data_IF_064477378619
#
_entry.id   IF_064477378619
#
_cell.length_a   1.000
_cell.length_b   1.000
_cell.length_c   1.000
_cell.angle_alpha   90.00
_cell.angle_beta   90.00
_cell.angle_gamma   90.00
#
_symmetry.space_group_name_H-M   'P 1'
#
loop_
_entity.id
_entity.type
_entity.pdbx_description
1 polymer ?
#
# COMPACT_ATOMS: atom_id res chain seq x y z
N UNK A 3 -6.68 6.83 5.34
CA UNK A 3 -5.86 7.86 5.98
C UNK A 3 -4.82 8.47 5.06
N UNK A 4 -4.91 9.79 4.91
CA UNK A 4 -4.13 10.52 3.90
C UNK A 4 -3.79 11.94 4.29
N UNK A 5 -3.44 12.73 3.29
CA UNK A 5 -2.54 13.86 3.45
C UNK A 5 -1.15 13.32 3.67
N UNK A 6 -0.88 12.21 2.97
CA UNK A 6 0.49 11.79 2.66
C UNK A 6 0.86 12.61 1.42
N UNK A 7 1.98 12.30 0.78
CA UNK A 7 2.48 13.14 -0.31
C UNK A 7 1.54 13.35 -1.53
N UNK A 8 0.44 12.62 -1.64
CA UNK A 8 -0.33 12.69 -2.89
C UNK A 8 -1.67 13.40 -2.81
N UNK A 9 -2.12 13.96 -3.95
CA UNK A 9 -3.48 14.49 -4.10
C UNK A 9 -4.50 13.42 -3.74
N UNK A 10 -5.56 13.83 -3.06
CA UNK A 10 -6.57 12.88 -2.57
C UNK A 10 -7.21 12.04 -3.67
N UNK A 11 -7.39 12.63 -4.85
CA UNK A 11 -8.02 11.90 -5.95
C UNK A 11 -7.07 10.83 -6.50
N UNK A 12 -5.77 11.06 -6.31
CA UNK A 12 -4.76 10.11 -6.77
C UNK A 12 -4.67 8.93 -5.80
N UNK A 13 -4.93 9.20 -4.53
CA UNK A 13 -4.93 8.14 -3.52
C UNK A 13 -6.14 7.24 -3.72
N UNK A 14 -7.29 7.87 -4.01
CA UNK A 14 -8.51 7.13 -4.30
C UNK A 14 -8.37 6.33 -5.59
N UNK A 15 -7.79 6.96 -6.61
CA UNK A 15 -7.61 6.31 -7.90
C UNK A 15 -6.77 5.05 -7.72
N UNK A 16 -5.76 5.15 -6.88
CA UNK A 16 -4.84 4.03 -6.62
C UNK A 16 -5.50 2.90 -5.83
N UNK A 17 -6.55 3.22 -5.07
CA UNK A 17 -7.27 2.21 -4.30
C UNK A 17 -8.18 1.39 -5.20
N UNK A 18 -8.76 2.04 -6.20
CA UNK A 18 -9.59 1.37 -7.18
C UNK A 18 -8.74 0.48 -8.09
N UNK A 19 -7.56 0.99 -8.45
CA UNK A 19 -6.62 0.23 -9.27
C UNK A 19 -6.16 -1.05 -8.57
N UNK A 20 -5.83 -0.93 -7.29
CA UNK A 20 -5.41 -2.07 -6.50
C UNK A 20 -6.49 -3.14 -6.42
N UNK A 21 -7.74 -2.71 -6.27
CA UNK A 21 -8.86 -3.64 -6.22
C UNK A 21 -9.01 -4.39 -7.53
N UNK A 22 -8.81 -3.69 -8.64
CA UNK A 22 -8.89 -4.29 -9.97
C UNK A 22 -7.78 -5.32 -10.17
N UNK A 23 -6.57 -4.96 -9.75
CA UNK A 23 -5.41 -5.83 -9.88
C UNK A 23 -5.50 -7.05 -8.96
N UNK A 24 -6.06 -6.87 -7.77
CA UNK A 24 -6.18 -7.98 -6.83
C UNK A 24 -7.30 -8.95 -7.22
N UNK A 25 -8.13 -8.54 -8.18
CA UNK A 25 -9.19 -9.40 -8.67
C UNK A 25 -10.54 -9.15 -8.02
N UNK A 26 -10.58 -8.20 -7.08
CA UNK A 26 -11.84 -7.87 -6.40
C UNK A 26 -12.86 -7.33 -7.39
N UNK A 27 -12.35 -6.81 -8.50
CA UNK A 27 -13.19 -6.39 -9.61
C UNK A 27 -12.55 -6.87 -10.92
N UNK A 28 -13.32 -7.59 -11.72
CA UNK A 28 -12.80 -8.14 -12.97
C UNK A 28 -13.45 -7.46 -14.17
N UNK A 29 -13.04 -7.87 -15.36
CA UNK A 29 -13.48 -7.21 -16.59
C UNK A 29 -14.96 -7.46 -16.86
N UNK A 30 -15.71 -6.37 -17.06
CA UNK A 30 -17.13 -6.46 -17.30
C UNK A 30 -17.95 -6.22 -16.05
N UNK A 31 -17.29 -6.28 -14.89
CA UNK A 31 -17.97 -6.11 -13.61
C UNK A 31 -18.22 -4.63 -13.30
N UNK A 33 -18.28 -1.40 -10.95
CA UNK A 33 -17.69 -0.79 -9.76
C UNK A 33 -18.69 0.17 -9.10
N UNK A 34 -18.51 0.44 -7.80
CA UNK A 34 -19.40 1.34 -7.07
C UNK A 34 -19.56 2.68 -7.77
N UNK A 35 -20.74 3.29 -7.62
CA UNK A 35 -20.99 4.59 -8.23
C UNK A 35 -20.18 5.69 -7.54
N UNK A 36 -19.99 6.80 -8.23
CA UNK A 36 -19.34 7.97 -7.64
C UNK A 36 -20.09 8.38 -6.38
N UNK A 37 -21.41 8.32 -6.46
CA UNK A 37 -22.30 8.67 -5.35
C UNK A 37 -22.13 7.74 -4.15
N UNK A 38 -21.96 6.44 -4.41
CA UNK A 38 -21.82 5.47 -3.34
C UNK A 38 -20.52 5.73 -2.58
N UNK A 39 -19.44 5.90 -3.34
CA UNK A 39 -18.13 6.20 -2.76
C UNK A 39 -18.13 7.48 -1.96
N UNK A 40 -18.77 8.53 -2.49
CA UNK A 40 -18.81 9.83 -1.84
C UNK A 40 -19.49 9.75 -0.47
N UNK A 41 -20.73 9.27 -0.46
CA UNK A 41 -21.52 9.20 0.77
C UNK A 41 -20.94 8.21 1.79
N UNK A 42 -20.47 7.07 1.29
CA UNK A 42 -19.94 6.02 2.16
C UNK A 42 -18.65 6.46 2.85
N UNK A 43 -17.68 6.89 2.06
CA UNK A 43 -16.36 7.26 2.58
C UNK A 43 -16.23 8.75 2.90
N UNK A 44 -17.33 9.48 2.76
CA UNK A 44 -17.36 10.91 3.08
C UNK A 44 -16.29 11.71 2.35
N UNK A 45 -16.25 11.55 1.03
CA UNK A 45 -15.28 12.27 0.20
C UNK A 45 -15.97 13.30 -0.68
N UNK A 46 -15.27 14.39 -0.98
CA UNK A 46 -15.80 15.41 -1.87
C UNK A 46 -16.16 14.80 -3.22
N UNK A 47 -17.43 14.97 -3.64
CA UNK A 47 -17.91 14.42 -4.91
C UNK A 47 -17.06 14.89 -6.09
N UNK A 48 -16.67 16.16 -6.09
CA UNK A 48 -15.85 16.71 -7.16
C UNK A 48 -14.53 15.95 -7.29
N UNK A 49 -13.95 15.56 -6.15
CA UNK A 49 -12.71 14.80 -6.13
C UNK A 49 -12.93 13.38 -6.64
N UNK A 50 -14.01 12.75 -6.19
CA UNK A 50 -14.35 11.40 -6.62
C UNK A 50 -14.54 11.35 -8.13
N UNK A 51 -15.29 12.31 -8.65
CA UNK A 51 -15.55 12.41 -10.07
C UNK A 51 -14.24 12.58 -10.84
N UNK A 52 -13.31 13.34 -10.27
CA UNK A 52 -12.00 13.56 -10.86
C UNK A 52 -11.22 12.26 -10.94
N UNK A 53 -11.35 11.43 -9.91
CA UNK A 53 -10.65 10.15 -9.85
C UNK A 53 -11.21 9.17 -10.88
N UNK A 54 -12.53 9.16 -11.01
CA UNK A 54 -13.21 8.31 -11.99
C UNK A 54 -12.91 8.75 -13.43
N UNK A 55 -12.93 10.06 -13.65
CA UNK A 55 -12.66 10.60 -14.98
C UNK A 55 -11.25 10.20 -15.42
N UNK A 56 -10.32 10.22 -14.47
CA UNK A 56 -8.94 9.81 -14.73
C UNK A 56 -8.88 8.37 -15.21
N UNK A 57 -9.69 7.51 -14.60
CA UNK A 57 -9.76 6.10 -14.97
C UNK A 57 -10.49 5.93 -16.31
N UNK A 58 -11.40 6.84 -16.62
CA UNK A 58 -12.11 6.81 -17.89
C UNK A 58 -11.14 7.15 -19.02
N UNK A 59 -10.42 8.25 -18.85
CA UNK A 59 -9.45 8.71 -19.84
C UNK A 59 -8.35 7.67 -20.07
N UNK A 60 -8.13 6.81 -19.09
CA UNK A 60 -7.07 5.79 -19.17
C UNK A 60 -7.63 4.48 -19.71
N UNK A 61 -8.93 4.47 -20.01
CA UNK A 61 -9.60 3.28 -20.53
C UNK A 61 -9.58 2.12 -19.53
N UNK A 62 -9.52 2.44 -18.25
CA UNK A 62 -9.61 1.43 -17.20
C UNK A 62 -11.06 1.03 -16.98
N UNK A 63 -11.94 2.04 -16.99
CA UNK A 63 -13.37 1.82 -16.80
C UNK A 63 -14.17 2.50 -17.90
N UNK A 64 -15.43 2.13 -18.02
CA UNK A 64 -16.32 2.73 -19.01
C UNK A 64 -17.67 3.00 -18.36
N UNK A 65 -18.28 4.12 -18.70
CA UNK A 65 -19.64 4.40 -18.26
C UNK A 65 -20.59 3.69 -19.23
N UNK A 66 -21.54 2.91 -18.72
CA UNK A 66 -22.51 2.25 -19.61
C UNK A 66 -23.96 2.56 -19.27
N UNK A 67 -24.85 2.34 -20.24
CA UNK A 67 -26.17 2.96 -20.24
C UNK A 67 -26.90 2.92 -18.90
N UNK A 68 -27.39 1.75 -18.50
CA UNK A 68 -28.12 1.62 -17.25
C UNK A 68 -27.31 0.91 -16.17
N UNK A 69 -26.20 0.32 -16.59
CA UNK A 69 -25.40 -0.56 -15.75
C UNK A 69 -24.49 0.18 -14.76
N UNK A 70 -24.24 1.46 -15.02
CA UNK A 70 -23.30 2.20 -14.21
C UNK A 70 -21.88 2.13 -14.76
N UNK A 72 -18.37 0.33 -15.46
CA UNK A 72 -17.85 -1.03 -15.57
C UNK A 72 -16.34 -1.08 -15.85
N UNK A 73 -15.70 -2.19 -15.49
CA UNK A 73 -14.28 -2.39 -15.75
C UNK A 73 -14.08 -2.80 -17.22
N UNK A 74 -13.29 -2.01 -17.93
CA UNK A 74 -13.01 -2.27 -19.35
C UNK A 74 -12.14 -3.51 -19.52
N UNK A 75 -12.17 -4.09 -20.72
CA UNK A 75 -11.45 -5.35 -20.98
C UNK A 75 -9.95 -5.13 -21.17
N UNK A 76 -9.13 -6.01 -20.60
CA UNK A 76 -7.68 -5.88 -20.66
C UNK A 76 -7.12 -4.93 -19.62
N UNK A 77 -7.99 -4.29 -18.85
CA UNK A 77 -7.60 -3.31 -17.83
C UNK A 77 -6.50 -3.75 -16.84
N UNK A 78 -6.64 -4.94 -16.24
CA UNK A 78 -5.68 -5.36 -15.22
C UNK A 78 -4.25 -5.36 -15.74
N UNK A 79 -4.08 -5.85 -16.96
CA UNK A 79 -2.76 -5.89 -17.58
C UNK A 79 -2.28 -4.50 -17.98
N UNK A 80 -3.20 -3.69 -18.49
CA UNK A 80 -2.86 -2.31 -18.84
C UNK A 80 -2.38 -1.54 -17.62
N UNK A 81 -2.95 -1.84 -16.46
CA UNK A 81 -2.56 -1.19 -15.21
C UNK A 81 -1.19 -1.68 -14.74
N UNK A 82 -0.96 -2.99 -14.84
CA UNK A 82 0.32 -3.58 -14.44
C UNK A 82 1.46 -3.03 -15.29
N UNK A 83 1.25 -2.96 -16.60
CA UNK A 83 2.25 -2.39 -17.50
C UNK A 83 2.47 -0.91 -17.19
N UNK A 84 1.38 -0.20 -16.90
CA UNK A 84 1.46 1.20 -16.52
C UNK A 84 2.31 1.39 -15.27
N UNK A 85 2.03 0.59 -14.25
CA UNK A 85 2.80 0.67 -13.01
C UNK A 85 4.27 0.44 -13.32
N UNK A 86 4.56 -0.59 -14.09
CA UNK A 86 5.93 -0.91 -14.46
C UNK A 86 6.57 0.27 -15.18
N UNK A 87 5.91 0.77 -16.22
CA UNK A 87 6.41 1.90 -16.99
C UNK A 87 6.65 3.15 -16.14
N UNK A 88 5.66 3.53 -15.34
CA UNK A 88 5.79 4.70 -14.48
C UNK A 88 7.00 4.57 -13.57
N UNK A 89 7.19 3.37 -13.01
CA UNK A 89 8.35 3.11 -12.16
C UNK A 89 9.64 3.30 -12.95
N UNK A 90 9.70 2.71 -14.14
CA UNK A 90 10.90 2.75 -14.97
C UNK A 90 11.37 4.16 -15.29
N UNK A 91 10.52 4.96 -15.92
CA UNK A 91 10.91 6.30 -16.34
C UNK A 91 10.91 7.35 -15.23
N UNK A 92 9.85 7.38 -14.43
CA UNK A 92 9.68 8.43 -13.42
C UNK A 92 10.21 8.09 -12.03
N UNK A 93 10.70 6.87 -11.84
CA UNK A 93 11.23 6.47 -10.53
C UNK A 93 12.64 5.91 -10.59
N UNK A 94 12.82 4.80 -11.29
CA UNK A 94 14.08 4.07 -11.30
C UNK A 94 15.31 4.98 -11.40
N UNK A 95 15.33 5.89 -12.39
CA UNK A 95 16.40 6.88 -12.37
C UNK A 95 16.14 7.89 -11.25
N UNK A 96 17.18 8.49 -10.70
CA UNK A 96 17.10 9.31 -9.49
C UNK A 96 17.19 8.41 -8.25
N UNK A 97 17.00 7.11 -8.44
CA UNK A 97 17.48 6.11 -7.49
C UNK A 97 18.78 5.56 -8.06
N UNK A 98 19.13 6.06 -9.23
CA UNK A 98 20.11 5.43 -10.13
C UNK A 98 21.61 5.53 -9.84
N UNK A 99 22.25 6.72 -9.80
CA UNK A 99 21.69 8.07 -9.60
C UNK A 99 21.51 8.34 -8.11
N UNK A 100 21.58 7.24 -7.36
CA UNK A 100 21.76 7.23 -5.92
C UNK A 100 22.92 6.27 -5.67
N UNK A 101 22.72 5.02 -6.08
CA UNK A 101 23.74 3.98 -5.97
C UNK A 101 24.95 4.36 -6.82
N UNK A 102 24.81 5.44 -7.58
CA UNK A 102 25.95 6.10 -8.22
C UNK A 102 26.71 6.90 -7.17
N UNK A 103 26.03 7.89 -6.60
CA UNK A 103 26.63 8.77 -5.58
C UNK A 103 27.35 7.97 -4.49
N UNK A 104 26.82 6.78 -4.19
CA UNK A 104 27.54 5.83 -3.34
C UNK A 104 27.74 4.52 -4.09
N UNK A 105 28.97 4.04 -4.13
CA UNK A 105 29.31 2.88 -4.93
C UNK A 105 28.38 1.69 -4.70
N UNK A 106 28.17 0.91 -5.75
CA UNK A 106 27.20 -0.18 -5.71
C UNK A 106 27.20 -1.01 -6.99
N UNK A 107 26.61 -2.20 -6.93
CA UNK A 107 26.46 -3.08 -8.08
C UNK A 107 25.83 -2.34 -9.26
N UNK B 3 -3.31 -12.14 6.60
CA UNK B 3 -2.15 -12.64 5.86
C UNK B 3 -2.41 -13.89 5.03
N UNK B 4 -3.20 -13.69 3.98
CA UNK B 4 -3.28 -14.59 2.85
C UNK B 4 -1.89 -14.36 2.17
N UNK B 5 -1.65 -14.74 0.91
CA UNK B 5 -2.64 -14.85 -0.16
C UNK B 5 -2.77 -16.26 -0.71
N UNK B 6 -1.74 -16.72 -1.41
CA UNK B 6 -1.74 -18.01 -2.10
C UNK B 6 -2.73 -18.14 -3.28
N UNK B 7 -3.50 -19.22 -3.29
CA UNK B 7 -4.34 -19.61 -4.43
C UNK B 7 -5.51 -18.70 -4.85
N UNK B 8 -5.92 -17.74 -4.02
CA UNK B 8 -7.23 -17.11 -4.25
C UNK B 8 -7.27 -15.59 -4.32
N UNK B 9 -8.30 -15.04 -4.99
CA UNK B 9 -8.59 -13.61 -4.88
C UNK B 9 -8.82 -13.25 -3.41
N UNK B 10 -8.30 -12.11 -2.97
CA UNK B 10 -8.35 -11.73 -1.56
C UNK B 10 -9.78 -11.63 -1.00
N UNK B 11 -10.69 -11.09 -1.80
CA UNK B 11 -12.07 -10.89 -1.33
C UNK B 11 -12.79 -12.22 -1.11
N UNK B 12 -12.33 -13.27 -1.79
CA UNK B 12 -12.90 -14.60 -1.61
C UNK B 12 -12.39 -15.24 -0.32
N UNK B 13 -11.19 -14.84 0.09
CA UNK B 13 -10.59 -15.34 1.32
C UNK B 13 -11.21 -14.66 2.52
N UNK B 14 -11.44 -13.35 2.41
CA UNK B 14 -12.12 -12.61 3.47
C UNK B 14 -13.55 -13.11 3.59
N UNK B 15 -14.18 -13.36 2.45
CA UNK B 15 -15.53 -13.91 2.40
C UNK B 15 -15.58 -15.24 3.13
N UNK B 16 -14.54 -16.06 2.96
CA UNK B 16 -14.47 -17.36 3.60
C UNK B 16 -14.27 -17.25 5.10
N UNK B 17 -13.56 -16.22 5.55
CA UNK B 17 -13.34 -16.01 6.97
C UNK B 17 -14.65 -15.69 7.68
N UNK B 18 -15.49 -14.91 7.01
CA UNK B 18 -16.78 -14.51 7.57
C UNK B 18 -17.74 -15.68 7.64
N UNK B 19 -17.74 -16.52 6.60
CA UNK B 19 -18.57 -17.73 6.60
C UNK B 19 -18.16 -18.64 7.75
N UNK B 20 -16.85 -18.75 7.95
CA UNK B 20 -16.31 -19.57 9.03
C UNK B 20 -16.79 -19.06 10.38
N UNK B 21 -16.78 -17.73 10.55
CA UNK B 21 -17.24 -17.09 11.77
C UNK B 21 -18.75 -17.31 12.00
N UNK B 22 -19.49 -17.44 10.91
CA UNK B 22 -20.93 -17.68 10.99
C UNK B 22 -21.21 -19.14 11.36
N UNK B 23 -20.53 -20.05 10.67
CA UNK B 23 -20.66 -21.48 10.94
C UNK B 23 -20.22 -21.83 12.35
N UNK B 24 -19.15 -21.20 12.81
CA UNK B 24 -18.62 -21.48 14.15
C UNK B 24 -19.45 -20.85 15.27
N UNK B 25 -20.40 -19.99 14.90
CA UNK B 25 -21.31 -19.41 15.88
C UNK B 25 -20.86 -18.11 16.51
N UNK B 26 -19.86 -17.46 15.92
CA UNK B 26 -19.40 -16.18 16.42
C UNK B 26 -20.38 -15.08 16.03
N UNK B 27 -20.93 -15.18 14.83
CA UNK B 27 -22.00 -14.30 14.40
C UNK B 27 -23.30 -15.09 14.31
N UNK B 28 -24.21 -14.85 15.25
CA UNK B 28 -25.49 -15.55 15.26
C UNK B 28 -26.46 -14.90 14.28
N UNK B 29 -27.44 -15.67 13.84
CA UNK B 29 -28.47 -15.15 12.95
C UNK B 29 -29.24 -14.02 13.63
N UNK B 30 -29.42 -12.91 12.91
CA UNK B 30 -30.14 -11.77 13.45
C UNK B 30 -29.22 -10.77 14.13
N UNK B 31 -28.03 -11.23 14.50
CA UNK B 31 -27.04 -10.38 15.14
C UNK B 31 -26.32 -9.49 14.13
N UNK B 33 -23.09 -7.63 12.41
CA UNK B 33 -21.70 -7.97 12.14
C UNK B 33 -20.89 -6.70 11.89
N UNK B 34 -19.57 -6.76 12.11
CA UNK B 34 -18.73 -5.56 11.99
C UNK B 34 -18.95 -4.84 10.67
N UNK B 35 -18.91 -3.51 10.71
CA UNK B 35 -19.09 -2.69 9.53
C UNK B 35 -17.92 -2.87 8.57
N UNK B 36 -18.16 -2.59 7.29
CA UNK B 36 -17.10 -2.62 6.30
C UNK B 36 -15.96 -1.74 6.78
N UNK B 37 -16.34 -0.63 7.40
CA UNK B 37 -15.39 0.35 7.92
C UNK B 37 -14.48 -0.27 8.98
N UNK B 38 -15.07 -1.04 9.89
CA UNK B 38 -14.33 -1.68 10.98
C UNK B 38 -13.39 -2.79 10.49
N UNK B 39 -13.82 -3.54 9.48
CA UNK B 39 -13.01 -4.64 8.96
C UNK B 39 -11.75 -4.13 8.27
N UNK B 40 -11.94 -3.18 7.35
CA UNK B 40 -10.82 -2.57 6.63
C UNK B 40 -9.86 -1.84 7.56
N UNK B 41 -10.40 -1.25 8.64
CA UNK B 41 -9.60 -0.49 9.59
C UNK B 41 -8.64 -1.35 10.42
N UNK B 42 -9.18 -2.37 11.06
CA UNK B 42 -8.39 -3.19 11.98
C UNK B 42 -7.48 -4.18 11.26
N UNK B 43 -7.97 -4.78 10.19
CA UNK B 43 -7.22 -5.80 9.48
C UNK B 43 -6.39 -5.25 8.31
N UNK B 44 -6.41 -3.93 8.14
CA UNK B 44 -5.59 -3.28 7.13
C UNK B 44 -5.91 -3.76 5.72
N UNK B 45 -7.20 -3.85 5.40
CA UNK B 45 -7.64 -4.31 4.09
C UNK B 45 -8.24 -3.16 3.29
N UNK B 46 -8.04 -3.20 1.97
CA UNK B 46 -8.67 -2.23 1.08
C UNK B 46 -10.19 -2.29 1.24
N UNK B 47 -10.78 -1.17 1.66
CA UNK B 47 -12.22 -1.11 1.95
C UNK B 47 -13.08 -1.43 0.72
N UNK B 48 -12.53 -1.23 -0.47
CA UNK B 48 -13.23 -1.60 -1.69
C UNK B 48 -13.25 -3.12 -1.85
N UNK B 49 -12.13 -3.75 -1.54
CA UNK B 49 -12.05 -5.21 -1.55
C UNK B 49 -12.99 -5.76 -0.48
N UNK B 50 -13.07 -5.05 0.64
CA UNK B 50 -13.96 -5.43 1.74
C UNK B 50 -15.42 -5.32 1.33
N UNK B 51 -15.75 -4.28 0.57
CA UNK B 51 -17.12 -4.10 0.09
C UNK B 51 -17.52 -5.26 -0.82
N UNK B 52 -16.62 -5.63 -1.73
CA UNK B 52 -16.86 -6.75 -2.63
C UNK B 52 -17.16 -8.02 -1.85
N UNK B 53 -16.46 -8.22 -0.75
CA UNK B 53 -16.67 -9.39 0.09
C UNK B 53 -18.08 -9.39 0.69
N UNK B 54 -18.47 -8.25 1.24
CA UNK B 54 -19.80 -8.07 1.82
C UNK B 54 -20.90 -8.18 0.77
N UNK B 55 -20.61 -7.68 -0.43
CA UNK B 55 -21.58 -7.69 -1.52
C UNK B 55 -21.94 -9.10 -1.97
N UNK B 56 -20.92 -9.94 -2.18
CA UNK B 56 -21.14 -11.31 -2.60
C UNK B 56 -21.91 -12.09 -1.53
N UNK B 57 -21.79 -11.64 -0.29
CA UNK B 57 -22.54 -12.24 0.81
C UNK B 57 -23.99 -11.78 0.78
N UNK B 58 -24.21 -10.50 0.45
CA UNK B 58 -25.55 -9.96 0.30
C UNK B 58 -26.26 -10.68 -0.84
N UNK B 59 -25.57 -10.84 -1.96
CA UNK B 59 -26.10 -11.53 -3.12
C UNK B 59 -26.50 -12.97 -2.80
N UNK B 60 -25.74 -13.63 -1.93
CA UNK B 60 -26.03 -15.01 -1.56
C UNK B 60 -27.07 -15.06 -0.44
N UNK B 61 -27.54 -13.88 -0.04
CA UNK B 61 -28.55 -13.75 1.00
C UNK B 61 -28.08 -14.28 2.36
N UNK B 62 -26.77 -14.26 2.56
CA UNK B 62 -26.20 -14.67 3.84
C UNK B 62 -26.38 -13.55 4.87
N UNK B 63 -26.16 -12.31 4.43
CA UNK B 63 -26.35 -11.15 5.28
C UNK B 63 -27.36 -10.19 4.64
N UNK B 64 -27.66 -9.09 5.34
CA UNK B 64 -28.60 -8.11 4.81
C UNK B 64 -28.33 -6.73 5.40
N UNK B 65 -28.80 -5.71 4.69
CA UNK B 65 -28.62 -4.34 5.11
C UNK B 65 -29.91 -3.87 5.79
N UNK B 66 -29.76 -3.32 7.00
CA UNK B 66 -30.89 -2.76 7.73
C UNK B 66 -30.49 -1.39 8.31
N UNK B 67 -31.20 -0.35 7.89
CA UNK B 67 -30.86 1.02 8.25
C UNK B 67 -30.77 1.24 9.76
N UNK B 68 -29.64 1.77 10.21
CA UNK B 68 -29.40 2.11 11.60
C UNK B 68 -28.80 0.96 12.40
N UNK B 69 -29.08 -0.26 11.95
CA UNK B 69 -28.46 -1.44 12.54
C UNK B 69 -27.23 -1.84 11.74
N UNK B 70 -27.05 -1.22 10.57
CA UNK B 70 -25.99 -1.62 9.66
C UNK B 70 -26.23 -2.97 9.01
N UNK B 72 -26.55 -7.12 8.91
CA UNK B 72 -27.01 -8.21 9.77
C UNK B 72 -26.87 -9.58 9.12
N UNK B 73 -26.94 -10.63 9.94
CA UNK B 73 -26.94 -12.01 9.45
C UNK B 73 -28.37 -12.51 9.24
N UNK B 74 -28.70 -12.88 8.00
CA UNK B 74 -30.04 -13.35 7.67
C UNK B 74 -30.35 -14.69 8.35
N UNK B 75 -31.60 -14.84 8.77
CA UNK B 75 -32.05 -16.07 9.42
C UNK B 75 -31.92 -17.27 8.49
N UNK B 76 -31.30 -18.34 8.98
CA UNK B 76 -31.14 -19.55 8.19
C UNK B 76 -29.81 -19.61 7.48
N UNK B 77 -29.03 -18.55 7.59
CA UNK B 77 -27.72 -18.46 6.94
C UNK B 77 -26.77 -19.59 7.33
N UNK B 78 -26.61 -19.82 8.63
CA UNK B 78 -25.67 -20.84 9.11
C UNK B 78 -25.93 -22.21 8.49
N UNK B 79 -27.20 -22.61 8.41
CA UNK B 79 -27.53 -23.91 7.86
C UNK B 79 -27.29 -23.93 6.35
N UNK B 80 -27.60 -22.81 5.72
CA UNK B 80 -27.40 -22.63 4.28
C UNK B 80 -25.93 -22.78 3.93
N UNK B 81 -25.07 -22.20 4.76
CA UNK B 81 -23.63 -22.26 4.56
C UNK B 81 -23.06 -23.65 4.82
N UNK B 82 -23.49 -24.28 5.91
CA UNK B 82 -23.03 -25.61 6.26
C UNK B 82 -23.23 -26.59 5.10
N UNK B 83 -24.45 -26.63 4.58
CA UNK B 83 -24.79 -27.50 3.47
C UNK B 83 -23.95 -27.21 2.23
N UNK B 84 -23.79 -25.92 1.90
CA UNK B 84 -22.99 -25.52 0.75
C UNK B 84 -21.57 -26.05 0.87
N UNK B 85 -20.94 -25.79 2.02
CA UNK B 85 -19.57 -26.21 2.26
C UNK B 85 -19.41 -27.72 2.42
N UNK B 86 -20.41 -28.38 2.99
CA UNK B 86 -20.34 -29.83 3.20
C UNK B 86 -20.53 -30.58 1.88
N UNK B 87 -21.46 -30.09 1.07
CA UNK B 87 -21.80 -30.74 -0.19
C UNK B 87 -20.69 -30.58 -1.21
N UNK B 88 -20.08 -29.39 -1.24
CA UNK B 88 -18.96 -29.15 -2.14
C UNK B 88 -17.83 -30.11 -1.79
N UNK B 89 -17.51 -30.18 -0.50
CA UNK B 89 -16.47 -31.07 0.00
C UNK B 89 -16.80 -32.54 -0.27
N UNK B 90 -18.05 -32.94 -0.02
CA UNK B 90 -18.44 -34.34 -0.23
C UNK B 90 -18.48 -34.72 -1.71
N UNK B 91 -18.52 -33.72 -2.59
CA UNK B 91 -18.61 -33.97 -4.03
C UNK B 91 -17.29 -33.72 -4.74
N UNK B 92 -16.84 -32.47 -4.75
CA UNK B 92 -15.65 -32.08 -5.51
C UNK B 92 -14.37 -32.30 -4.73
N UNK B 93 -14.48 -32.83 -3.51
CA UNK B 93 -13.31 -33.07 -2.67
C UNK B 93 -13.23 -34.49 -2.12
N UNK B 94 -14.25 -34.90 -1.37
CA UNK B 94 -14.22 -36.14 -0.60
C UNK B 94 -13.77 -37.40 -1.34
N UNK B 95 -14.07 -37.52 -2.65
CA UNK B 95 -13.41 -38.61 -3.39
C UNK B 95 -11.90 -38.37 -3.45
N UNK B 96 -11.13 -39.19 -4.16
CA UNK B 96 -9.69 -38.94 -4.24
C UNK B 96 -9.14 -38.61 -2.86
N UNK B 97 -8.97 -39.61 -1.98
CA UNK B 97 -9.14 -39.43 -0.53
C UNK B 97 -10.63 -39.23 -0.34
N UNK B 98 -11.40 -40.32 -0.40
CA UNK B 98 -10.94 -41.70 -0.11
C UNK B 98 -9.94 -42.46 -1.00
N UNK B 99 -9.81 -42.14 -2.28
CA UNK B 99 -8.87 -42.90 -3.14
C UNK B 99 -7.46 -43.04 -2.55
N UNK B 100 -6.79 -41.90 -2.36
CA UNK B 100 -5.44 -41.87 -1.79
C UNK B 100 -5.37 -42.65 -0.47
N UNK B 101 -6.50 -42.75 0.22
CA UNK B 101 -6.60 -43.54 1.45
C UNK B 101 -6.71 -45.04 1.18
N UNK B 102 -7.56 -45.40 0.20
CA UNK B 102 -7.65 -46.78 -0.24
C UNK B 102 -6.22 -47.28 -0.46
N UNK B 103 -5.53 -46.63 -1.40
CA UNK B 103 -4.10 -46.83 -1.55
C UNK B 103 -3.45 -46.55 -0.19
N UNK B 104 -2.40 -47.30 0.15
CA UNK B 104 -1.85 -47.32 1.51
C UNK B 104 -2.90 -47.62 2.59
N UNK B 105 -2.82 -46.93 3.72
CA UNK B 105 -3.60 -47.30 4.89
C UNK B 105 -4.79 -46.41 5.20
N UNK B 106 -5.57 -46.81 6.19
CA UNK B 106 -6.74 -46.04 6.60
C UNK B 106 -7.01 -46.09 8.10
N UNK B 107 -7.80 -45.11 8.55
CA UNK B 107 -8.47 -45.11 9.84
C UNK B 107 -7.60 -45.27 11.09
N UNK B 108 -6.85 -44.22 11.42
CA UNK B 108 -6.27 -44.09 12.75
C UNK B 108 -7.19 -44.71 13.79
N UNK C 7 9.05 19.87 9.29
CA UNK C 7 8.80 18.48 9.66
C UNK C 7 10.10 17.77 10.02
N UNK C 8 10.01 16.79 10.91
CA UNK C 8 11.19 16.19 11.53
C UNK C 8 11.69 17.15 12.61
N UNK C 9 12.42 16.65 13.62
CA UNK C 9 12.67 17.47 14.82
C UNK C 9 13.59 18.63 14.53
N UNK C 10 13.21 19.49 13.60
CA UNK C 10 14.10 20.47 13.01
C UNK C 10 15.34 19.67 12.74
N UNK C 11 16.49 20.32 12.88
CA UNK C 11 17.66 19.77 13.54
C UNK C 11 18.23 18.49 12.93
N UNK C 12 17.43 17.76 12.14
CA UNK C 12 17.98 16.82 11.17
C UNK C 12 17.96 17.55 9.84
N UNK C 13 17.23 18.65 9.81
CA UNK C 13 17.07 19.47 8.62
C UNK C 13 18.34 20.24 8.37
N UNK C 14 18.94 20.73 9.46
CA UNK C 14 20.23 21.41 9.35
C UNK C 14 21.30 20.34 9.22
N UNK C 15 21.21 19.33 10.08
CA UNK C 15 22.12 18.20 10.05
C UNK C 15 22.22 17.55 8.67
N UNK C 16 21.08 17.18 8.09
CA UNK C 16 21.08 16.53 6.78
C UNK C 16 21.54 17.50 5.69
N UNK C 17 21.00 18.71 5.72
CA UNK C 17 21.37 19.74 4.73
C UNK C 17 22.88 19.93 4.68
N UNK C 18 23.50 19.97 5.86
CA UNK C 18 24.96 20.08 5.95
C UNK C 18 25.61 18.80 5.42
N UNK C 19 25.12 17.66 5.86
CA UNK C 19 25.62 16.36 5.41
C UNK C 19 25.60 16.27 3.89
N UNK C 20 24.46 16.60 3.28
CA UNK C 20 24.34 16.60 1.82
C UNK C 20 25.22 17.65 1.18
N UNK C 21 25.48 18.73 1.90
CA UNK C 21 26.35 19.80 1.42
C UNK C 21 27.79 19.31 1.27
N UNK C 22 28.25 18.51 2.22
CA UNK C 22 29.59 17.93 2.15
C UNK C 22 29.65 16.92 1.00
N UNK C 23 28.66 16.05 0.96
CA UNK C 23 28.58 14.99 -0.04
C UNK C 23 28.44 15.55 -1.47
N UNK C 24 27.85 16.73 -1.61
CA UNK C 24 27.72 17.35 -2.93
C UNK C 24 28.92 18.22 -3.25
N UNK C 25 29.82 18.37 -2.28
CA UNK C 25 31.03 19.16 -2.49
C UNK C 25 30.78 20.65 -2.45
N UNK C 26 29.62 21.05 -1.93
CA UNK C 26 29.29 22.46 -1.77
C UNK C 26 30.08 22.98 -0.59
N UNK C 27 30.28 22.10 0.39
CA UNK C 27 31.18 22.33 1.49
C UNK C 27 32.40 21.44 1.28
N UNK C 28 33.58 22.05 1.24
CA UNK C 28 34.79 21.32 0.91
C UNK C 28 35.60 20.97 2.16
N UNK C 29 36.25 19.81 2.14
CA UNK C 29 37.05 19.36 3.27
C UNK C 29 38.12 20.38 3.63
N UNK C 30 38.37 20.54 4.93
CA UNK C 30 39.37 21.46 5.42
C UNK C 30 39.12 22.90 5.03
N UNK C 31 37.85 23.28 4.96
CA UNK C 31 37.47 24.65 4.65
C UNK C 31 36.39 25.18 5.59
N UNK C 33 33.16 26.42 7.16
CA UNK C 33 31.73 26.36 6.91
C UNK C 33 31.15 27.74 7.17
N UNK C 34 29.84 27.90 6.93
CA UNK C 34 29.19 29.13 7.42
C UNK C 34 29.12 29.09 8.94
N UNK C 35 29.02 30.25 9.61
CA UNK C 35 28.92 30.25 11.06
C UNK C 35 27.47 30.31 11.51
N UNK C 36 27.26 30.26 12.82
CA UNK C 36 25.91 30.22 13.39
C UNK C 36 25.04 31.39 12.95
N UNK C 37 25.59 32.60 12.98
CA UNK C 37 24.83 33.79 12.60
C UNK C 37 24.29 33.64 11.17
N UNK C 38 25.20 33.53 10.22
CA UNK C 38 24.85 33.36 8.81
C UNK C 38 23.86 32.22 8.55
N UNK C 39 23.95 31.15 9.33
CA UNK C 39 23.04 30.02 9.17
C UNK C 39 21.66 30.32 9.75
N UNK C 40 21.61 30.90 10.94
CA UNK C 40 20.35 31.31 11.53
C UNK C 40 19.70 32.36 10.65
N UNK C 41 20.53 33.18 10.01
CA UNK C 41 20.07 34.20 9.08
C UNK C 41 19.72 33.58 7.72
N UNK C 42 20.30 32.41 7.45
CA UNK C 42 20.25 31.81 6.12
C UNK C 42 18.85 31.93 5.53
N UNK C 43 17.89 31.23 6.12
CA UNK C 43 16.51 31.60 5.87
C UNK C 43 15.98 32.11 7.21
N UNK C 44 15.64 31.19 8.11
CA UNK C 44 15.54 31.49 9.53
C UNK C 44 15.77 30.23 10.35
N UNK C 45 16.51 30.37 11.45
CA UNK C 45 16.58 29.34 12.48
C UNK C 45 16.91 29.99 13.83
N UNK C 46 16.38 29.42 14.90
CA UNK C 46 16.81 29.83 16.23
C UNK C 46 18.31 29.56 16.33
N UNK C 47 19.10 30.62 16.64
CA UNK C 47 20.56 30.55 16.62
C UNK C 47 21.10 29.35 17.40
N UNK C 48 20.35 28.94 18.41
CA UNK C 48 20.52 27.64 19.04
C UNK C 48 19.38 26.81 18.43
N UNK C 49 19.64 25.54 18.17
CA UNK C 49 18.90 24.79 17.15
C UNK C 49 19.68 24.96 15.86
N UNK C 50 20.68 25.84 15.89
CA UNK C 50 21.79 25.79 14.95
C UNK C 50 22.91 25.04 15.67
N UNK C 51 22.61 24.65 16.91
CA UNK C 51 23.47 23.81 17.73
C UNK C 51 22.75 22.50 18.02
N UNK C 53 22.63 22.31 14.88
CA UNK C 53 23.04 20.92 14.72
C UNK C 53 24.56 20.78 14.75
N UNK C 54 25.26 21.90 14.80
CA UNK C 54 26.72 21.89 14.81
C UNK C 54 27.25 21.04 15.96
N UNK C 55 26.41 20.79 16.95
CA UNK C 55 26.76 19.89 18.05
C UNK C 55 27.11 18.50 17.53
N UNK C 56 26.09 17.82 16.99
CA UNK C 56 26.23 16.46 16.50
C UNK C 56 27.40 16.27 15.52
N UNK C 57 27.64 17.26 14.67
CA UNK C 57 28.73 17.15 13.69
C UNK C 57 30.09 17.24 14.37
N UNK C 58 30.15 17.92 15.51
CA UNK C 58 31.36 17.94 16.32
C UNK C 58 31.54 16.57 16.96
N UNK C 59 30.47 16.07 17.55
CA UNK C 59 30.46 14.75 18.18
C UNK C 59 30.81 13.67 17.16
N UNK C 60 30.30 13.81 15.95
CA UNK C 60 30.41 12.76 14.93
C UNK C 60 31.67 12.94 14.06
N UNK C 61 32.50 13.92 14.41
CA UNK C 61 33.76 14.16 13.71
C UNK C 61 33.61 14.52 12.23
N UNK C 62 32.49 15.14 11.88
CA UNK C 62 32.32 15.68 10.54
C UNK C 62 33.03 17.03 10.44
N UNK C 63 32.90 17.84 11.48
CA UNK C 63 33.52 19.15 11.52
C UNK C 63 34.35 19.32 12.80
N UNK C 64 35.27 20.29 12.77
CA UNK C 64 36.13 20.56 13.93
C UNK C 64 36.45 22.04 14.04
N UNK C 65 36.91 22.44 15.23
CA UNK C 65 37.21 23.84 15.49
C UNK C 65 38.64 24.18 15.10
N UNK C 69 39.61 31.61 13.38
CA UNK C 69 38.51 30.83 13.95
C UNK C 69 37.62 30.27 12.86
N UNK C 70 36.40 29.93 13.24
CA UNK C 70 35.47 29.28 12.33
C UNK C 70 35.59 27.78 12.53
N UNK C 72 35.62 23.91 10.39
CA UNK C 72 35.79 23.39 9.04
C UNK C 72 35.35 21.94 8.91
N UNK C 73 35.06 21.53 7.68
CA UNK C 73 34.78 20.13 7.42
C UNK C 73 36.08 19.37 7.67
N UNK C 74 36.00 18.28 8.42
CA UNK C 74 37.18 17.47 8.68
C UNK C 74 37.63 16.78 7.40
N UNK C 75 38.89 16.37 7.36
CA UNK C 75 39.37 15.55 6.25
C UNK C 75 38.97 14.09 6.50
N UNK C 76 38.49 13.42 5.46
CA UNK C 76 37.98 12.06 5.61
C UNK C 76 36.51 12.07 5.97
N UNK C 77 35.95 13.27 6.09
CA UNK C 77 34.56 13.48 6.45
C UNK C 77 33.55 12.93 5.43
N UNK C 78 33.75 13.25 4.16
CA UNK C 78 32.79 12.85 3.12
C UNK C 78 32.68 11.34 3.00
N UNK C 79 33.82 10.66 3.10
CA UNK C 79 33.85 9.21 2.97
C UNK C 79 33.13 8.54 4.15
N UNK C 80 33.41 9.01 5.36
CA UNK C 80 32.74 8.50 6.54
C UNK C 80 31.22 8.63 6.39
N UNK C 81 30.79 9.80 5.92
CA UNK C 81 29.37 10.06 5.67
C UNK C 81 28.80 9.14 4.60
N UNK C 82 29.54 8.96 3.52
CA UNK C 82 29.08 8.12 2.41
C UNK C 82 28.83 6.67 2.81
N UNK C 83 29.80 6.05 3.46
CA UNK C 83 29.65 4.66 3.89
C UNK C 83 28.49 4.58 4.86
N UNK C 84 28.37 5.60 5.70
CA UNK C 84 27.29 5.69 6.68
C UNK C 84 25.95 5.72 5.97
N UNK C 85 25.94 6.29 4.77
CA UNK C 85 24.74 6.33 3.94
C UNK C 85 24.45 4.98 3.28
N UNK C 86 25.51 4.31 2.80
CA UNK C 86 25.35 2.99 2.21
C UNK C 86 24.73 2.03 3.20
N UNK C 87 25.29 1.97 4.41
CA UNK C 87 24.76 1.12 5.47
C UNK C 87 23.26 1.30 5.60
N UNK C 88 22.84 2.52 5.96
CA UNK C 88 21.43 2.85 6.09
C UNK C 88 20.64 2.40 4.86
N UNK C 89 20.97 2.98 3.71
CA UNK C 89 20.24 2.69 2.48
C UNK C 89 20.08 1.20 2.25
N UNK C 90 21.18 0.45 2.30
CA UNK C 90 21.10 -0.99 2.08
C UNK C 90 20.15 -1.64 3.10
N UNK C 91 20.32 -1.30 4.37
CA UNK C 91 19.46 -1.81 5.44
C UNK C 91 17.98 -1.45 5.28
N UNK C 92 17.68 -0.16 5.47
CA UNK C 92 16.30 0.32 5.60
C UNK C 92 15.67 0.80 4.31
N UNK C 93 16.44 0.83 3.23
CA UNK C 93 15.98 1.45 1.99
C UNK C 93 15.98 0.51 0.80
N UNK C 94 17.16 0.01 0.45
CA UNK C 94 17.31 -0.89 -0.70
C UNK C 94 16.23 -1.97 -0.74
N UNK C 95 15.90 -2.59 0.41
CA UNK C 95 14.73 -3.46 0.33
C UNK C 95 13.45 -2.65 0.24
N UNK C 96 12.31 -3.32 0.09
CA UNK C 96 11.03 -2.69 -0.22
C UNK C 96 11.03 -2.16 -1.65
N UNK C 97 12.22 -2.00 -2.23
CA UNK C 97 12.38 -1.71 -3.66
C UNK C 97 12.80 -2.94 -4.48
N UNK C 98 13.00 -4.07 -3.83
CA UNK C 98 13.83 -5.15 -4.40
C UNK C 98 13.29 -6.21 -5.41
N UNK C 99 12.31 -7.03 -5.05
CA UNK C 99 11.38 -6.80 -3.94
C UNK C 99 10.53 -5.54 -4.12
N UNK C 100 9.57 -5.70 -5.03
CA UNK C 100 8.83 -4.60 -5.67
C UNK C 100 9.52 -4.16 -6.97
N UNK C 101 10.74 -4.65 -7.22
CA UNK C 101 11.23 -4.74 -8.61
C UNK C 101 10.71 -6.05 -9.18
N UNK C 102 10.78 -7.09 -8.34
CA UNK C 102 10.30 -8.43 -8.68
C UNK C 102 8.78 -8.46 -8.82
N UNK C 103 8.10 -7.65 -8.01
CA UNK C 103 6.65 -7.56 -8.07
C UNK C 103 6.22 -7.11 -9.46
N UNK C 104 7.03 -6.29 -10.12
CA UNK C 104 6.65 -5.69 -11.40
C UNK C 104 7.47 -6.17 -12.62
N UNK C 105 8.68 -5.61 -12.80
CA UNK C 105 9.60 -5.97 -13.86
C UNK C 105 11.05 -5.87 -13.39
N UNK C 106 11.94 -6.60 -14.06
CA UNK C 106 13.25 -6.86 -13.48
C UNK C 106 14.37 -7.10 -14.50
N UNK C 107 15.53 -7.50 -14.00
CA UNK C 107 16.69 -7.74 -14.85
C UNK C 107 17.13 -6.49 -15.59
N UNK C 108 17.75 -5.55 -14.88
CA UNK C 108 18.06 -4.24 -15.48
C UNK C 108 18.69 -4.44 -16.85
N UNK C 109 18.31 -3.58 -17.79
CA UNK C 109 18.32 -3.93 -19.19
C UNK C 109 18.91 -2.83 -20.07
#
# INVERSE_FOLDING_TARGET
XXRWDDKKPIYQQLRDKIVEAIIDGSYVEGEXIPSIRKISTEYQINPLTVSKAYQSLLDDNVIEKRRGLGXLVKAGARQRLLTQEKQYFLKKQWPQIKNKLERLGIDLKELLK
XXRWDDKKPIYQQLRDKIVEAIIDGSYVEGEXIPSIRKISTEYQINPLTVSKAYQSLLDDNVIEKRRGLGXLVKAGARQRLLTQEKQYFLKKQWPQIKNKLERLGIDLKELLK
XXRWDDKKPIYQQLRDKIVEAIIDGSYVEGEXIPSIRKISTEYQINPLTVSKAYQSLLDDNVIEKRRGLGXLVKAGARQRLLTQEKQYFLKKQWPQIKNKLERLGIDLKELLK
#
